data_IF_741190745734
#
_entry.id   IF_741190745734
#
_cell.length_a   1.000
_cell.length_b   1.000
_cell.length_c   1.000
_cell.angle_alpha   90.00
_cell.angle_beta   90.00
_cell.angle_gamma   90.00
#
_symmetry.space_group_name_H-M   'P 1'
#
loop_
_entity.id
_entity.type
_entity.pdbx_description
1 polymer ?
#
# COMPACT_ATOMS: atom_id res chain seq x y z
N UNK A 1 -18.37 -16.46 19.16
CA UNK A 1 -18.46 -15.04 18.76
C UNK A 1 -16.99 -14.59 17.49
N UNK A 2 -17.19 -14.91 15.80
CA UNK A 2 -15.72 -14.83 15.65
C UNK A 2 -16.38 -13.60 14.34
N UNK A 3 -17.09 -13.45 14.22
CA UNK A 3 -17.29 -12.54 13.22
C UNK A 3 -16.82 -11.00 13.13
N UNK A 4 -16.46 -10.44 14.35
CA UNK A 4 -16.01 -8.91 14.51
C UNK A 4 -14.69 -9.07 14.31
N UNK A 5 -14.05 -10.66 14.82
CA UNK A 5 -12.50 -10.67 14.57
C UNK A 5 -12.09 -10.52 13.19
N UNK A 6 -12.67 -11.25 11.77
CA UNK A 6 -12.71 -11.18 10.42
C UNK A 6 -13.19 -9.50 9.73
N UNK A 7 -13.54 -8.49 10.03
CA UNK A 7 -13.80 -7.43 9.68
C UNK A 7 -12.92 -6.37 10.22
N UNK A 8 -12.54 -6.84 11.49
CA UNK A 8 -11.85 -6.14 12.27
C UNK A 8 -10.51 -6.59 11.43
N UNK A 9 -9.46 -7.58 11.04
CA UNK A 9 -8.56 -7.93 10.56
C UNK A 9 -8.53 -7.69 8.96
N UNK A 10 -9.66 -7.01 8.10
CA UNK A 10 -9.59 -6.87 7.22
C UNK A 10 -9.59 -5.16 7.20
N UNK A 11 -10.16 -4.45 7.93
CA UNK A 11 -9.74 -3.36 8.40
C UNK A 11 -8.46 -3.10 8.56
N UNK A 12 -7.88 -3.66 9.59
CA UNK A 12 -6.41 -3.56 9.95
C UNK A 12 -6.02 -3.85 8.37
N UNK A 13 -5.88 -4.46 7.49
CA UNK A 13 -5.18 -4.51 6.43
C UNK A 13 -5.07 -3.30 5.22
N UNK A 14 -6.64 -2.69 5.59
CA UNK A 14 -6.47 -1.72 4.68
C UNK A 14 -5.69 -0.23 5.49
N UNK A 15 -5.87 -0.07 6.53
CA UNK A 15 -5.36 0.76 7.45
C UNK A 15 -3.79 0.64 6.90
N UNK A 16 -2.89 -0.66 6.96
CA UNK A 16 -1.87 -0.64 6.87
C UNK A 16 -1.41 -0.01 5.30
N UNK A 17 -2.09 -0.57 4.47
CA UNK A 17 -2.49 -0.31 3.26
C UNK A 17 -2.40 1.27 2.91
N UNK A 18 -3.18 2.08 4.34
CA UNK A 18 -2.78 3.06 3.29
C UNK A 18 -1.96 3.75 4.32
N UNK A 19 -1.27 3.86 5.79
CA UNK A 19 -0.44 3.94 5.51
C UNK A 19 0.91 3.95 4.86
N UNK A 20 0.93 2.72 4.63
CA UNK A 20 2.44 2.14 3.59
C UNK A 20 2.41 2.90 2.22
N UNK A 21 1.08 3.77 1.79
CA UNK A 21 1.23 4.16 0.58
C UNK A 21 1.23 6.02 1.23
N UNK A 22 0.88 6.40 2.03
CA UNK A 22 0.99 7.57 2.84
C UNK A 22 3.10 7.94 3.11
N UNK A 23 3.29 7.18 3.80
CA UNK A 23 4.98 6.99 3.80
C UNK A 23 5.21 6.81 2.40
N UNK A 24 5.02 6.09 1.57
CA UNK A 24 5.69 5.66 -0.09
C UNK A 24 5.79 7.63 -0.76
N UNK A 25 4.28 8.01 -0.20
CA UNK A 25 4.60 9.70 -0.85
C UNK A 25 5.22 10.43 -0.07
N UNK A 26 5.41 10.80 1.30
CA UNK A 26 6.33 11.73 1.88
C UNK A 26 7.75 11.28 1.61
N UNK A 27 8.10 9.99 1.35
CA UNK A 27 9.35 9.71 0.67
C UNK A 27 9.88 10.20 -0.54
N UNK A 28 8.86 9.83 -1.81
CA UNK A 28 8.81 10.44 -3.19
C UNK A 28 8.97 11.75 -3.25
N UNK A 29 8.02 12.32 -2.32
CA UNK A 29 8.04 13.94 -1.99
C UNK A 29 9.39 14.28 -1.84
N UNK A 30 9.97 13.90 -0.49
CA UNK A 30 11.19 14.10 -0.40
C UNK A 30 12.41 14.07 -1.77
N UNK A 31 12.53 13.27 -2.16
CA UNK A 31 13.32 12.58 -3.27
C UNK A 31 12.43 13.22 -4.34
N UNK A 32 11.96 13.76 -4.70
CA UNK A 32 11.92 14.66 -6.44
C UNK A 32 11.99 15.62 -6.34
N UNK A 33 12.37 17.00 -5.07
CA UNK A 33 12.80 17.82 -4.76
C UNK A 33 14.34 18.01 -5.42
N UNK A 34 15.48 16.87 -5.65
CA UNK A 34 16.31 16.59 -5.87
C UNK A 34 16.60 15.91 -7.23
N UNK A 35 15.48 15.18 -7.86
CA UNK A 35 15.77 14.11 -8.88
C UNK A 35 15.27 14.91 -10.54
N UNK A 36 15.28 16.17 -10.18
CA UNK A 36 14.57 16.64 -11.54
C UNK A 36 14.81 16.46 -13.06
N UNK A 37 16.27 15.58 -12.93
CA UNK A 37 16.90 15.11 -14.38
C UNK A 37 16.38 13.45 -14.69
N UNK A 38 15.91 12.38 -13.42
CA UNK A 38 15.38 11.46 -14.11
C UNK A 38 13.91 11.48 -13.61
N UNK A 39 13.23 11.89 -13.81
CA UNK A 39 11.98 11.66 -13.89
C UNK A 39 10.91 10.65 -14.03
N UNK A 40 11.23 10.43 -15.43
CA UNK A 40 10.73 9.23 -15.75
C UNK A 40 11.19 7.63 -15.01
N UNK A 41 12.55 7.30 -14.80
CA UNK A 41 12.58 6.40 -13.89
C UNK A 41 12.46 6.40 -12.25
N UNK A 42 11.76 7.90 -11.91
CA UNK A 42 11.68 8.24 -10.26
C UNK A 42 10.01 7.62 -10.70
N UNK A 43 9.02 8.28 -12.03
CA UNK A 43 7.52 7.65 -11.67
C UNK A 43 7.91 6.08 -11.93
N UNK A 44 8.67 5.40 -12.83
CA UNK A 44 8.30 3.54 -12.48
C UNK A 44 8.71 3.27 -10.94
N UNK A 45 9.52 4.00 -10.42
CA UNK A 45 9.99 3.28 -8.93
C UNK A 45 8.52 3.85 -8.27
N UNK A 46 8.03 4.40 -8.40
CA UNK A 46 7.05 4.52 -7.95
C UNK A 46 5.87 3.62 -7.81
N UNK A 47 6.20 3.51 -9.06
CA UNK A 47 4.69 2.52 -9.75
C UNK A 47 5.20 1.04 -9.32
N UNK A 48 6.09 0.48 -9.49
CA UNK A 48 6.98 -0.52 -8.72
C UNK A 48 6.61 -0.25 -7.20
N UNK A 49 7.17 0.18 -6.18
CA UNK A 49 6.47 0.12 -5.04
C UNK A 49 4.84 0.02 -4.89
N UNK A 50 4.56 0.99 -5.68
CA UNK A 50 2.73 0.94 -5.35
C UNK A 50 2.29 -0.66 -5.59
N UNK A 51 2.61 -0.87 -6.75
CA UNK A 51 2.09 -2.65 -7.08
C UNK A 51 2.53 -3.41 -6.50
N UNK A 52 3.84 -3.42 -5.44
CA UNK A 52 4.19 -4.45 -4.39
C UNK A 52 3.16 -4.12 -3.19
N UNK A 53 2.72 -2.88 -2.72
CA UNK A 53 1.77 -2.84 -1.63
C UNK A 53 0.50 -3.35 -2.05
N UNK A 54 0.40 -2.70 -3.24
CA UNK A 54 -1.10 -3.37 -3.39
C UNK A 54 -1.41 -5.00 -3.39
N UNK A 55 0.18 -5.94 -4.12
CA UNK A 55 -0.03 -7.43 -3.98
C UNK A 55 0.04 -7.99 -2.81
N UNK A 56 1.16 -7.03 -1.43
CA UNK A 56 1.09 -7.70 -0.54
C UNK A 56 -0.48 -7.39 -0.07
N UNK A 57 -1.36 -5.83 0.13
CA UNK A 57 -2.82 -6.16 0.60
C UNK A 57 -3.44 -7.10 -0.03
N UNK A 58 -3.66 -7.34 -1.19
CA UNK A 58 -4.18 -8.72 -1.82
C UNK A 58 -4.33 -10.02 -1.79
N UNK A 59 -2.75 -9.64 -0.92
CA UNK A 59 -2.27 -11.34 -0.98
C UNK A 59 -3.13 -11.32 0.69
N UNK A 60 -2.95 -10.60 1.49
CA UNK A 60 -3.44 -11.05 2.55
C UNK A 60 -5.05 -10.68 2.93
N UNK A 61 -5.53 -9.79 1.79
CA UNK A 61 -6.93 -10.11 1.82
C UNK A 61 -7.59 -11.30 1.50
N UNK A 62 -7.15 -11.77 0.39
CA UNK A 62 -7.20 -13.05 0.29
C UNK A 62 -7.41 -14.54 0.87
N UNK A 63 -6.24 -13.93 1.53
CA UNK A 63 -6.33 -15.19 3.77
C UNK A 63 -8.06 -14.80 4.52
N UNK A 64 -7.91 -13.49 3.75
CA UNK A 64 -9.43 -13.24 4.97
C UNK A 64 -10.52 -12.91 4.18
N UNK A 65 -11.20 -14.08 3.26
CA UNK A 65 -12.05 -13.40 2.64
C UNK A 65 -13.45 -12.53 3.24
N UNK A 66 -14.65 -11.93 2.70
CA UNK A 66 -15.58 -10.98 3.40
C UNK A 66 -16.39 -12.10 3.76
N UNK A 67 -17.12 -12.06 4.89
CA UNK A 67 -18.36 -12.90 5.19
C UNK A 67 -19.71 -12.28 4.17
N UNK A 68 -20.32 -13.31 4.04
CA UNK A 68 -21.72 -13.40 2.78
C UNK A 68 -22.65 -12.87 3.86
#
# INVERSE_FOLDING_TARGET
MPTHSRESVRQSIADRLLNSLEDLVRRHRALGLHAAEESALHAELIAAEVAHELAVARSALHRHPPLR
#
